data_IF_313224732985
#
_entry.id   IF_313224732985
#
_cell.length_a   1.000
_cell.length_b   1.000
_cell.length_c   1.000
_cell.angle_alpha   90.00
_cell.angle_beta   90.00
_cell.angle_gamma   90.00
#
_symmetry.space_group_name_H-M   'P 1'
#
loop_
_entity.id
_entity.type
_entity.pdbx_description
1 polymer ?
#
# COMPACT_ATOMS: atom_id res chain seq x y z
N UNK A 1 10.03 -17.21 -23.74
CA UNK A 1 10.34 -16.22 -22.14
C UNK A 1 9.67 -16.58 -21.23
N UNK A 2 10.36 -16.41 -19.52
CA UNK A 2 9.73 -16.86 -18.96
C UNK A 2 9.32 -15.59 -18.30
N UNK A 3 7.58 -16.20 -18.30
CA UNK A 3 6.38 -14.78 -18.21
C UNK A 3 6.27 -14.45 -16.25
N UNK A 4 7.10 -15.17 -16.05
CA UNK A 4 6.83 -15.74 -14.03
C UNK A 4 8.13 -15.52 -13.60
N UNK A 5 8.46 -14.50 -12.41
CA UNK A 5 9.38 -15.35 -11.45
C UNK A 5 8.33 -15.53 -9.69
N UNK A 6 9.12 -16.42 -9.09
CA UNK A 6 8.74 -16.15 -7.62
C UNK A 6 9.57 -15.39 -6.83
N UNK A 7 8.85 -13.91 -6.17
CA UNK A 7 9.79 -13.45 -5.22
C UNK A 7 9.52 -13.60 -3.42
N UNK A 8 9.87 -14.05 -2.83
CA UNK A 8 10.01 -14.32 -1.07
C UNK A 8 8.36 -15.11 -1.29
N UNK A 9 7.76 -15.89 -1.79
CA UNK A 9 6.53 -16.48 -1.92
C UNK A 9 5.44 -15.84 -2.58
N UNK A 10 6.02 -14.54 -3.54
CA UNK A 10 5.10 -14.18 -3.84
C UNK A 10 5.30 -14.36 -5.82
N UNK A 11 3.91 -14.50 -6.30
CA UNK A 11 3.88 -14.44 -7.35
C UNK A 11 3.94 -13.08 -8.38
N UNK A 12 5.22 -13.40 -9.16
CA UNK A 12 5.38 -11.86 -10.06
C UNK A 12 5.33 -12.27 -11.75
N UNK A 13 4.16 -11.47 -12.09
CA UNK A 13 3.94 -11.60 -13.50
C UNK A 13 4.91 -10.41 -14.02
N UNK A 14 5.60 -11.01 -15.06
CA UNK A 14 6.03 -10.12 -16.25
C UNK A 14 5.75 -10.18 -17.78
N UNK A 15 4.84 -9.10 -18.19
CA UNK A 15 3.79 -9.08 -19.33
C UNK A 15 3.82 -7.67 -19.87
N UNK A 16 3.27 -7.64 -21.35
CA UNK A 16 4.13 -6.96 -22.14
C UNK A 16 2.92 -5.66 -21.20
N UNK A 17 2.94 -4.24 -21.81
CA UNK A 17 2.56 -3.27 -21.54
C UNK A 17 0.35 -3.26 -21.49
N UNK A 18 0.00 -4.11 -22.44
CA UNK A 18 -1.00 -4.02 -23.22
C UNK A 18 -2.11 -4.89 -21.91
N UNK A 19 -1.20 -5.76 -21.57
CA UNK A 19 -1.50 -6.59 -20.85
C UNK A 19 -1.73 -6.04 -19.13
N UNK A 20 -0.63 -5.05 -18.89
CA UNK A 20 -0.97 -4.40 -17.61
C UNK A 20 -1.34 -3.60 -17.54
N UNK A 21 -2.61 -3.39 -18.69
CA UNK A 21 -3.68 -2.60 -18.01
C UNK A 21 -5.19 -2.84 -17.66
N UNK A 22 -4.71 -4.63 -18.33
CA UNK A 22 -5.87 -5.44 -18.17
C UNK A 22 -6.37 -6.58 -17.31
N UNK A 23 -7.07 -5.59 -16.06
CA UNK A 23 -7.11 -6.17 -14.58
C UNK A 23 -7.47 -7.51 -14.45
N UNK A 24 -8.83 -7.34 -15.54
CA UNK A 24 -9.18 -9.23 -15.08
C UNK A 24 -8.31 -10.07 -15.86
N UNK A 25 -7.79 -9.83 -16.74
CA UNK A 25 -6.24 -10.75 -17.18
C UNK A 25 -5.28 -10.68 -16.35
N UNK A 26 -4.90 -9.87 -15.52
CA UNK A 26 -4.43 -9.98 -14.46
C UNK A 26 -4.25 -10.65 -13.85
N UNK A 27 -5.47 -10.58 -12.61
CA UNK A 27 -5.79 -11.44 -11.50
C UNK A 27 -5.91 -12.66 -12.01
N UNK A 28 -6.96 -13.01 -13.40
CA UNK A 28 -7.14 -14.56 -13.63
C UNK A 28 -5.34 -15.04 -13.89
N UNK A 29 -4.20 -14.86 -14.60
CA UNK A 29 -3.12 -15.44 -14.17
C UNK A 29 -3.03 -15.79 -13.69
N UNK A 30 -2.60 -14.62 -12.21
CA UNK A 30 -2.26 -14.50 -11.20
C UNK A 30 -2.88 -15.79 -10.21
N UNK A 31 -4.39 -16.02 -10.43
CA UNK A 31 -5.16 -17.03 -9.56
C UNK A 31 -4.60 -18.49 -9.99
N UNK A 32 -4.71 -18.74 -11.59
CA UNK A 32 -4.40 -19.58 -11.85
C UNK A 32 -2.56 -20.28 -11.37
N UNK A 33 -1.80 -19.03 -11.33
CA UNK A 33 -0.64 -19.56 -10.43
C UNK A 33 -0.58 -19.48 -8.58
N UNK A 34 -1.94 -19.60 -8.67
CA UNK A 34 -1.47 -19.62 -6.98
C UNK A 34 -1.92 -18.43 -5.98
N UNK A 35 -1.69 -17.10 -6.62
CA UNK A 35 -1.50 -15.83 -5.98
C UNK A 35 -2.72 -15.62 -4.90
N UNK A 36 -3.92 -16.51 -5.59
CA UNK A 36 -5.29 -16.30 -4.70
C UNK A 36 -5.28 -16.87 -2.74
N UNK A 37 -4.34 -18.08 -2.44
CA UNK A 37 -4.24 -18.36 -1.84
C UNK A 37 -3.04 -17.59 -0.70
N UNK A 38 -2.10 -17.04 -1.29
CA UNK A 38 -1.48 -15.72 -0.82
C UNK A 38 -1.78 -14.93 -0.70
N UNK A 39 -2.75 -14.57 -1.24
CA UNK A 39 -3.51 -12.79 -0.75
C UNK A 39 -3.08 -11.74 -1.89
N UNK A 40 -1.79 -11.89 -2.60
CA UNK A 40 -0.94 -11.00 -2.99
C UNK A 40 -0.73 -11.50 -4.18
N UNK A 41 -0.55 -10.51 -5.58
CA UNK A 41 0.69 -10.64 -6.82
C UNK A 41 1.37 -9.43 -6.85
N UNK A 42 2.81 -9.48 -7.80
CA UNK A 42 3.23 -8.51 -8.29
C UNK A 42 3.02 -8.85 -9.63
N UNK A 43 3.41 -7.38 -10.65
CA UNK A 43 3.40 -7.61 -11.97
C UNK A 43 4.36 -6.21 -12.30
N UNK A 44 5.26 -6.45 -12.79
CA UNK A 44 6.20 -5.17 -13.47
C UNK A 44 5.79 -4.39 -15.01
N UNK A 45 5.97 -3.11 -14.68
CA UNK A 45 5.09 -2.33 -16.21
C UNK A 45 6.35 -2.38 -16.55
N UNK A 46 6.11 -2.73 -18.11
CA UNK A 46 6.51 -2.79 -19.09
C UNK A 46 7.15 -1.15 -19.56
N UNK A 47 8.31 -0.76 -19.38
CA UNK A 47 8.88 0.52 -19.81
C UNK A 47 7.98 1.79 -20.58
N UNK A 48 7.97 2.82 -20.14
CA UNK A 48 7.96 4.02 -20.59
C UNK A 48 6.69 4.60 -19.84
N UNK A 49 5.57 4.27 -18.28
CA UNK A 49 4.95 4.58 -17.36
C UNK A 49 5.76 5.60 -16.60
N UNK A 50 6.87 5.45 -16.22
CA UNK A 50 7.64 5.97 -15.19
C UNK A 50 8.60 7.03 -16.35
N UNK A 51 8.01 7.73 -17.05
CA UNK A 51 8.83 9.26 -17.12
C UNK A 51 9.75 9.88 -15.68
N UNK A 52 10.55 10.85 -15.97
CA UNK A 52 11.02 11.34 -14.57
C UNK A 52 10.22 11.74 -13.62
N UNK A 53 9.85 11.33 -12.97
CA UNK A 53 8.62 11.84 -12.06
C UNK A 53 9.12 13.49 -11.72
N UNK A 54 7.58 13.98 -11.67
CA UNK A 54 7.82 15.73 -11.92
C UNK A 54 7.88 15.78 -10.09
N UNK A 55 8.60 17.08 -9.98
CA UNK A 55 8.70 17.20 -8.57
C UNK A 55 7.32 17.80 -7.50
N UNK A 56 7.12 17.25 -6.64
CA UNK A 56 6.09 17.14 -5.59
C UNK A 56 5.79 18.73 -5.60
N UNK A 57 4.92 19.27 -6.19
CA UNK A 57 4.62 21.29 -5.96
C UNK A 57 3.66 21.27 -4.49
N UNK A 58 3.30 20.38 -4.10
CA UNK A 58 2.25 20.17 -3.04
C UNK A 58 1.98 18.80 -2.29
N UNK A 59 2.31 19.09 -0.93
CA UNK A 59 1.98 18.24 -0.31
C UNK A 59 0.69 18.10 0.34
N UNK A 60 -0.20 17.53 0.68
CA UNK A 60 -1.55 17.79 1.53
C UNK A 60 -1.47 18.13 2.73
N UNK A 61 -2.15 18.59 3.60
CA UNK A 61 -1.59 19.38 4.84
C UNK A 61 -2.33 18.31 6.36
N UNK A 62 -2.93 16.95 5.40
CA UNK A 62 -3.18 16.51 6.87
C UNK A 62 -2.29 15.16 6.78
N UNK A 63 -1.59 14.82 7.47
CA UNK A 63 -0.79 14.02 7.68
C UNK A 63 -1.10 12.91 9.24
N UNK A 64 -0.97 11.52 8.90
CA UNK A 64 -0.86 10.76 9.75
C UNK A 64 0.13 10.85 10.83
N UNK A 65 -0.09 10.68 11.97
CA UNK A 65 0.94 10.79 12.90
C UNK A 65 0.57 9.39 14.04
N UNK A 66 1.67 8.60 14.01
CA UNK A 66 1.96 7.36 14.72
C UNK A 66 2.34 7.21 16.23
N UNK A 67 1.89 6.06 16.75
CA UNK A 67 2.54 6.04 18.27
C UNK A 67 2.39 4.56 18.49
N UNK A 68 3.30 3.96 18.77
CA UNK A 68 3.54 2.33 19.25
C UNK A 68 3.39 2.53 20.93
N UNK A 69 3.29 1.37 20.81
CA UNK A 69 2.88 0.67 22.30
C UNK A 69 3.20 -0.95 22.01
N UNK A 70 3.89 -1.47 23.01
CA UNK A 70 4.13 -2.72 23.27
C UNK A 70 3.14 -3.60 23.97
N UNK A 71 2.92 -4.48 23.31
CA UNK A 71 1.98 -5.28 23.71
C UNK A 71 2.39 -6.65 24.69
N UNK A 72 1.73 -6.88 25.34
CA UNK A 72 2.14 -8.53 26.25
C UNK A 72 2.72 -9.55 25.42
N UNK A 73 2.11 -9.89 24.43
CA UNK A 73 2.36 -11.13 23.33
C UNK A 73 2.89 -10.64 22.47
N UNK A 74 3.87 -9.86 22.02
CA UNK A 74 5.19 -9.44 21.14
C UNK A 74 4.37 -8.57 20.15
N UNK A 75 3.12 -7.90 20.07
CA UNK A 75 2.27 -7.47 19.28
C UNK A 75 3.00 -6.16 19.43
N UNK A 76 2.97 -5.39 18.53
CA UNK A 76 2.56 -3.83 18.70
C UNK A 76 1.20 -3.21 18.30
N UNK A 77 0.75 -2.19 19.30
CA UNK A 77 -0.06 -1.38 18.77
C UNK A 77 -0.16 -0.77 18.31
N UNK A 78 -0.51 -0.08 17.45
CA UNK A 78 -0.39 1.57 17.04
C UNK A 78 -1.10 2.41 16.83
N UNK A 79 -1.50 3.50 17.41
CA UNK A 79 -2.46 4.20 17.31
C UNK A 79 -1.99 5.80 16.15
N UNK A 80 -2.81 6.25 15.51
CA UNK A 80 -2.78 6.73 14.60
C UNK A 80 -3.72 8.04 14.89
N UNK A 81 -2.71 9.53 14.62
CA UNK A 81 -3.64 10.66 14.86
C UNK A 81 -3.78 11.08 13.58
N UNK A 82 -4.77 11.91 12.87
CA UNK A 82 -4.43 13.07 11.96
C UNK A 82 -4.32 14.77 11.86
N UNK A 83 -2.44 15.21 11.96
CA UNK A 83 -2.82 16.40 12.14
C UNK A 83 -2.36 17.19 10.77
N UNK A 84 -2.84 18.54 11.15
CA UNK A 84 -2.21 19.63 9.97
C UNK A 84 -1.11 19.68 10.04
N UNK A 85 -0.05 19.37 9.66
CA UNK A 85 1.42 19.52 9.46
C UNK A 85 1.87 19.39 7.96
N UNK A 86 3.24 20.07 7.74
CA UNK A 86 3.52 19.73 6.67
C UNK A 86 4.22 18.66 6.43
N UNK A 87 4.79 17.77 5.27
CA UNK A 87 5.10 16.52 5.26
C UNK A 87 6.38 16.74 4.94
N UNK A 88 7.29 16.38 5.89
CA UNK A 88 8.61 16.69 5.76
C UNK A 88 8.88 15.18 5.00
N UNK A 89 9.10 15.50 3.36
CA UNK A 89 9.88 14.42 2.12
C UNK A 89 11.39 14.21 2.29
N UNK A 90 12.06 14.89 3.11
CA UNK A 90 13.45 14.27 3.41
C UNK A 90 14.33 14.20 2.37
N UNK A 91 15.45 14.05 2.21
CA UNK A 91 16.24 14.40 1.27
C UNK A 91 16.15 12.99 0.00
N UNK A 92 15.90 13.67 -1.31
CA UNK A 92 15.82 12.47 -2.55
C UNK A 92 16.82 11.88 -2.96
N UNK A 93 17.60 11.53 -2.15
CA UNK A 93 18.70 10.57 -2.67
C UNK A 93 18.68 9.06 -2.45
N UNK A 94 18.14 8.47 -2.91
CA UNK A 94 17.53 6.94 -2.42
C UNK A 94 18.84 6.22 -3.14
N UNK A 95 19.13 4.74 -2.18
CA UNK A 95 19.95 3.85 -2.32
C UNK A 95 19.02 2.90 -1.49
N UNK A 96 18.49 1.95 -2.94
CA UNK A 96 17.90 0.82 -2.47
C UNK A 96 18.58 -0.24 -1.08
N UNK A 97 17.63 -0.28 -0.39
CA UNK A 97 18.33 -1.44 1.19
C UNK A 97 18.01 -2.72 1.14
N UNK A 98 19.15 -3.60 0.98
CA UNK A 98 19.46 -4.80 0.92
C UNK A 98 17.68 -5.63 1.84
N UNK A 99 16.81 -6.22 1.67
CA UNK A 99 15.25 -6.61 2.06
C UNK A 99 15.56 -6.72 3.52
N UNK A 100 16.91 -8.01 3.90
CA UNK A 100 17.01 -8.08 5.42
C UNK A 100 17.29 -6.75 6.07
N UNK A 101 17.99 -6.30 5.93
CA UNK A 101 18.29 -4.75 6.37
C UNK A 101 17.26 -3.75 6.35
N UNK A 102 16.31 -3.80 5.51
CA UNK A 102 15.14 -3.12 5.29
C UNK A 102 14.17 -3.63 6.43
N UNK A 103 13.42 -4.85 6.74
CA UNK A 103 12.99 -5.23 7.35
C UNK A 103 12.92 -5.30 9.20
N UNK A 104 14.56 -5.05 8.80
CA UNK A 104 15.42 -5.00 10.33
C UNK A 104 15.00 -3.76 10.96
N UNK A 105 15.49 -2.92 10.06
CA UNK A 105 15.27 -1.16 9.99
C UNK A 105 13.71 -0.15 10.64
N UNK A 106 13.19 -1.53 9.51
CA UNK A 106 11.36 -1.01 9.96
C UNK A 106 11.13 -1.56 11.08
N UNK A 107 11.44 -3.45 11.56
CA UNK A 107 10.91 -3.38 12.95
C UNK A 107 11.22 -2.70 14.07
N UNK A 108 12.96 -2.04 14.01
CA UNK A 108 13.73 -1.61 15.28
C UNK A 108 12.99 0.08 15.36
N UNK A 109 11.89 0.23 14.34
CA UNK A 109 11.51 1.79 14.44
C UNK A 109 10.68 1.73 15.28
N UNK A 110 9.33 0.47 14.93
CA UNK A 110 8.55 -0.13 15.12
C UNK A 110 8.37 -0.59 16.64
N UNK A 111 9.04 -0.87 17.06
CA UNK A 111 9.63 -0.68 18.59
C UNK A 111 10.10 -0.25 19.41
N UNK A 112 10.49 1.42 18.36
CA UNK A 112 11.09 2.23 19.24
C UNK A 112 10.05 3.70 19.09
N UNK A 113 9.32 3.62 20.40
CA UNK A 113 8.19 4.57 20.16
C UNK A 113 8.30 6.36 20.15
N UNK A 114 10.41 6.87 19.84
CA UNK A 114 10.90 7.51 19.67
C UNK A 114 10.41 8.11 17.93
N UNK A 115 11.29 6.98 17.36
CA UNK A 115 11.45 6.43 16.51
C UNK A 115 9.76 6.34 15.62
N UNK A 116 8.62 5.65 15.93
CA UNK A 116 7.64 5.37 15.34
C UNK A 116 6.57 7.07 15.09
N UNK A 117 6.85 7.96 16.31
CA UNK A 117 6.93 8.66 16.47
C UNK A 117 6.96 10.24 15.74
N UNK A 118 8.24 9.82 14.70
CA UNK A 118 8.76 10.64 13.86
C UNK A 118 8.36 10.03 12.28
N UNK A 119 7.48 9.10 11.99
CA UNK A 119 6.81 8.72 11.22
C UNK A 119 5.78 9.56 10.71
N UNK A 120 5.91 10.12 9.17
CA UNK A 120 4.59 10.45 8.59
C UNK A 120 3.41 10.00 7.46
N UNK A 121 2.60 9.99 7.25
CA UNK A 121 1.65 9.10 6.01
C UNK A 121 0.81 10.04 5.73
N UNK A 122 0.65 10.60 4.40
CA UNK A 122 -0.37 11.33 4.01
C UNK A 122 -1.04 10.39 3.08
N UNK A 123 -2.22 10.07 3.26
CA UNK A 123 -3.13 9.02 2.93
C UNK A 123 -4.19 9.70 2.04
N UNK A 124 -4.78 8.80 1.12
CA UNK A 124 -5.99 9.53 0.68
C UNK A 124 -6.13 10.57 -0.18
N UNK A 125 -4.67 11.12 -0.71
CA UNK A 125 -4.48 12.12 -1.77
C UNK A 125 -4.88 12.14 -2.65
N UNK A 126 -6.13 12.99 -3.53
CA UNK A 126 -6.71 12.92 -4.32
C UNK A 126 -5.59 12.80 -5.70
N UNK A 127 -5.53 11.54 -6.70
CA UNK A 127 -5.07 11.62 -7.92
C UNK A 127 -5.66 11.44 -8.67
N UNK A 128 -7.35 11.69 -8.90
CA UNK A 128 -8.05 11.43 -9.98
C UNK A 128 -7.49 12.33 -10.98
N UNK A 129 -7.31 13.63 -11.17
CA UNK A 129 -7.06 14.79 -12.74
C UNK A 129 -6.10 14.89 -12.63
N UNK A 130 -5.20 15.14 -13.71
CA UNK A 130 -3.67 15.92 -13.78
C UNK A 130 -3.13 16.18 -13.34
N UNK A 131 -4.22 17.74 -13.19
CA UNK A 131 -3.51 18.64 -11.83
C UNK A 131 -3.69 17.94 -10.61
N UNK A 132 -4.47 17.21 -10.44
CA UNK A 132 -3.98 16.82 -8.81
C UNK A 132 -2.56 15.59 -8.56
N UNK A 133 -2.70 14.85 -9.89
CA UNK A 133 -1.46 14.06 -9.84
C UNK A 133 -0.06 14.73 -10.18
N UNK A 134 -0.29 15.82 -11.02
CA UNK A 134 0.76 16.80 -11.00
C UNK A 134 1.43 17.54 -9.82
N UNK A 135 0.57 18.22 -8.73
CA UNK A 135 0.74 18.27 -7.55
C UNK A 135 1.50 17.05 -6.34
N UNK A 136 1.00 16.63 -6.75
CA UNK A 136 1.64 15.22 -6.12
C UNK A 136 3.48 14.10 -6.63
N UNK A 137 3.38 15.23 -7.69
CA UNK A 137 4.52 14.28 -8.19
C UNK A 137 4.91 13.17 -8.91
N UNK A 138 2.73 12.80 -9.69
CA UNK A 138 2.61 11.74 -10.42
C UNK A 138 2.88 12.37 -11.52
N UNK A 139 2.78 11.15 -12.72
CA UNK A 139 2.71 11.60 -14.12
C UNK A 139 1.36 11.64 -14.47
N UNK A 140 1.21 12.51 -15.37
CA UNK A 140 -0.30 12.95 -15.69
C UNK A 140 -1.59 12.08 -15.79
N UNK A 141 -1.26 10.90 -16.22
CA UNK A 141 -1.93 9.67 -16.33
C UNK A 141 -1.73 8.65 -15.36
N UNK A 142 -2.67 7.82 -14.78
CA UNK A 142 -2.56 6.64 -13.62
C UNK A 142 -2.07 5.59 -14.70
N UNK A 143 -0.89 4.76 -14.34
CA UNK A 143 -0.81 3.52 -15.27
C UNK A 143 -1.41 2.49 -14.75
N UNK A 144 -3.05 2.13 -14.32
CA UNK A 144 -3.74 1.59 -13.71
C UNK A 144 -5.20 2.00 -13.61
N UNK A 145 -5.16 3.32 -13.56
CA UNK A 145 -7.05 3.55 -14.12
C UNK A 145 -7.13 5.12 -15.33
N UNK A 146 -8.04 4.47 -15.53
CA UNK A 146 -9.22 3.57 -15.52
C UNK A 146 -9.42 2.19 -15.57
N UNK A 147 -9.91 1.28 -14.64
CA UNK A 147 -10.23 -0.05 -15.01
C UNK A 147 -11.19 -0.30 -15.71
N UNK A 148 -10.33 -0.97 -16.77
CA UNK A 148 -11.47 -1.98 -17.76
C UNK A 148 -12.60 -2.80 -17.11
N UNK A 149 -14.08 -2.56 -17.20
CA UNK A 149 -14.64 -3.40 -16.88
C UNK A 149 -15.34 -3.22 -14.96
N UNK A 150 -14.37 -1.91 -14.66
CA UNK A 150 -14.75 -1.46 -13.06
C UNK A 150 -16.45 -1.68 -12.70
N UNK A 151 -16.64 -2.85 -11.78
CA UNK A 151 -18.10 -2.80 -11.57
C UNK A 151 -18.40 -1.69 -10.84
N UNK A 152 -17.44 -0.75 -10.05
CA UNK A 152 -18.23 0.40 -8.92
C UNK A 152 -18.47 1.52 -9.58
N UNK A 153 -18.27 1.62 -11.15
CA UNK A 153 -18.87 2.67 -11.82
C UNK A 153 -20.45 2.29 -11.79
N UNK A 154 -21.16 0.91 -11.86
CA UNK A 154 -22.27 0.86 -12.09
C UNK A 154 -23.04 1.14 -10.36
N UNK A 155 -22.13 1.40 -9.30
CA UNK A 155 -22.94 1.57 -7.80
C UNK A 155 -23.68 2.80 -7.92
N UNK A 156 -24.75 2.80 -7.00
CA UNK A 156 -25.60 3.75 -6.70
C UNK A 156 -24.67 5.49 -6.22
N UNK A 157 -23.90 4.62 -5.47
CA UNK A 157 -22.90 5.89 -4.34
C UNK A 157 -21.70 5.93 -4.74
N UNK A 158 -20.95 7.38 -5.20
CA UNK A 158 -19.92 6.85 -5.13
C UNK A 158 -18.93 7.76 -3.89
N UNK A 159 -17.88 6.23 -3.66
CA UNK A 159 -17.26 6.52 -2.57
C UNK A 159 -15.77 6.79 -3.25
N UNK A 160 -15.60 8.25 -2.56
CA UNK A 160 -13.79 8.54 -3.58
C UNK A 160 -12.76 7.71 -3.60
N UNK A 161 -12.31 7.31 -2.31
CA UNK A 161 -11.11 6.65 -1.79
C UNK A 161 -11.33 5.21 -2.63
N UNK A 162 -12.75 4.20 -2.96
CA UNK A 162 -13.06 3.00 -3.39
C UNK A 162 -13.14 3.77 -5.65
N UNK A 163 -13.54 4.80 -5.67
CA UNK A 163 -14.01 5.06 -6.89
C UNK A 163 -13.05 5.44 -7.69
N UNK A 164 -11.76 5.75 -6.69
CA UNK A 164 -11.19 6.73 -7.79
C UNK A 164 -9.57 6.79 -7.24
N UNK A 165 -8.14 6.57 -7.75
CA UNK A 165 -7.56 6.61 -7.95
C UNK A 165 -6.83 7.64 -6.75
N UNK A 166 -5.90 7.49 -5.64
CA UNK A 166 -5.14 8.32 -4.54
C UNK A 166 -4.06 7.84 -4.08
N UNK A 167 -3.30 8.60 -3.70
CA UNK A 167 -1.88 9.03 -3.63
C UNK A 167 -1.64 8.61 -1.85
N UNK A 168 -0.38 8.30 -1.74
CA UNK A 168 0.17 7.74 -0.49
C UNK A 168 1.44 8.19 -0.35
N UNK A 169 1.87 9.01 -0.19
CA UNK A 169 2.79 9.76 0.26
C UNK A 169 3.57 9.66 2.06
N UNK A 170 5.02 8.68 1.80
CA UNK A 170 5.35 8.34 3.45
C UNK A 170 6.82 9.75 3.56
N UNK A 171 6.71 10.35 4.16
CA UNK A 171 8.06 11.46 5.15
C UNK A 171 8.72 10.16 5.17
N UNK A 172 10.29 11.84 5.50
CA UNK A 172 11.50 10.74 5.38
C UNK A 172 11.97 9.87 6.23
N UNK A 173 11.22 9.87 7.80
CA UNK A 173 11.12 8.66 8.07
C UNK A 173 10.34 7.24 8.19
N UNK A 174 9.79 7.11 6.94
CA UNK A 174 8.82 6.27 6.81
C UNK A 174 7.60 6.81 7.24
N UNK A 175 6.67 5.47 7.12
CA UNK A 175 5.28 6.04 7.03
C UNK A 175 4.45 3.65 7.33
N UNK A 176 3.84 3.76 7.72
CA UNK A 176 3.11 2.39 8.01
C UNK A 176 1.52 2.38 7.56
N UNK A 177 1.03 0.70 7.51
CA UNK A 177 -0.38 0.74 7.11
C UNK A 177 -0.47 -0.58 8.19
N UNK A 178 -1.70 -0.57 9.00
CA UNK A 178 -1.68 -1.17 9.70
C UNK A 178 -2.28 -2.37 9.48
N UNK A 179 -2.11 -4.03 9.49
CA UNK A 179 -3.01 -4.94 9.45
C UNK A 179 -4.42 -4.58 9.25
N UNK A 180 -4.63 -4.95 7.92
CA UNK A 180 -6.47 -4.93 7.60
C UNK A 180 -6.72 -5.86 6.38
N UNK A 181 -7.85 -6.18 6.61
CA UNK A 181 -8.37 -6.70 4.75
C UNK A 181 -8.99 -5.41 4.05
N UNK A 182 -9.11 -5.45 2.69
CA UNK A 182 -10.23 -4.53 2.16
C UNK A 182 -11.63 -4.32 2.26
N UNK A 183 -12.16 -3.24 2.42
CA UNK A 183 -13.45 -2.96 2.76
C UNK A 183 -14.22 -3.82 1.16
N UNK A 184 -15.47 -4.56 1.90
CA UNK A 184 -16.37 -5.72 0.98
C UNK A 184 -15.24 -6.58 0.13
N UNK A 185 -14.17 -6.75 0.81
CA UNK A 185 -12.98 -8.01 0.13
C UNK A 185 -12.84 -8.09 -1.55
N UNK A 186 -12.29 -6.23 -1.80
CA UNK A 186 -12.54 -5.81 -3.01
C UNK A 186 -10.92 -6.03 -3.40
N UNK A 187 -10.42 -6.26 -4.60
CA UNK A 187 -9.00 -6.09 -4.73
C UNK A 187 -8.82 -4.91 -4.91
N UNK A 188 -7.45 -4.56 -3.52
CA UNK A 188 -6.97 -3.36 -4.05
C UNK A 188 -5.17 -3.54 -5.20
N UNK A 189 -5.09 -2.50 -5.75
CA UNK A 189 -4.51 -2.26 -6.87
C UNK A 189 -3.76 -1.17 -6.27
N UNK A 190 -2.34 -1.50 -6.33
CA UNK A 190 -1.19 -0.10 -5.86
C UNK A 190 -0.14 -0.34 -6.88
N UNK A 191 0.62 1.15 -7.13
CA UNK A 191 1.75 1.01 -8.05
C UNK A 191 2.80 1.85 -7.20
N UNK A 192 3.52 1.68 -6.91
CA UNK A 192 5.24 2.54 -6.51
C UNK A 192 5.60 3.15 -7.55
N UNK A 193 5.64 4.14 -6.93
CA UNK A 193 5.62 4.96 -7.96
C UNK A 193 7.71 5.19 -7.28
N UNK A 194 8.03 5.39 -6.36
CA UNK A 194 9.51 5.86 -6.16
C UNK A 194 9.94 5.02 -4.83
N UNK A 195 10.85 4.71 -4.54
CA UNK A 195 11.66 3.99 -3.31
C UNK A 195 10.97 2.87 -3.00
N UNK A 196 10.99 2.37 -1.76
CA UNK A 196 11.16 0.87 -1.18
C UNK A 196 9.04 0.91 -0.26
N UNK A 197 8.87 -0.03 -0.80
CA UNK A 197 7.36 -0.36 0.23
C UNK A 197 7.67 -1.92 0.77
N UNK A 198 7.30 -2.08 1.87
CA UNK A 198 7.41 -3.52 2.53
C UNK A 198 5.53 -3.85 2.50
N UNK A 199 5.60 -5.31 1.80
CA UNK A 199 4.33 -5.85 2.57
C UNK A 199 4.64 -6.93 3.11
N UNK A 200 3.85 -7.05 3.76
CA UNK A 200 3.58 -8.64 5.05
C UNK A 200 2.19 -8.78 4.85
N UNK A 201 2.45 -9.96 3.63
CA UNK A 201 0.87 -10.49 3.23
C UNK A 201 0.67 -11.68 4.10
N UNK A 202 -0.63 -11.99 4.64
CA UNK A 202 -1.35 -13.36 5.11
C UNK A 202 -2.01 -14.02 4.37
N UNK A 203 -1.31 -15.06 4.43
CA UNK A 203 -1.80 -16.16 3.39
C UNK A 203 -3.85 -16.53 3.43
N UNK A 204 -4.55 -16.33 3.01
CA UNK A 204 -6.10 -16.15 3.30
C UNK A 204 -6.24 -17.42 3.94
N UNK A 205 -5.87 -18.50 3.80
CA UNK A 205 -6.16 -19.95 4.99
C UNK A 205 -5.70 -19.70 6.45
N UNK A 206 -4.61 -18.45 6.39
CA UNK A 206 -3.94 -18.37 7.51
C UNK A 206 -4.39 -16.83 8.38
N UNK A 207 -5.33 -16.20 7.24
CA UNK A 207 -5.73 -15.00 8.08
C UNK A 207 -6.73 -14.86 9.51
N UNK A 208 -7.79 -16.32 9.70
CA UNK A 208 -8.32 -16.73 10.71
C UNK A 208 -7.20 -16.49 11.89
N UNK A 209 -5.64 -16.97 11.89
CA UNK A 209 -5.29 -16.73 13.20
C UNK A 209 -4.84 -15.51 13.84
N UNK A 210 -4.56 -14.25 12.72
CA UNK A 210 -4.71 -13.01 13.31
C UNK A 210 -6.11 -12.53 13.90
N UNK A 211 -6.88 -12.71 13.24
CA UNK A 211 -8.22 -12.78 13.78
C UNK A 211 -8.68 -13.03 15.11
N UNK A 212 -8.02 -14.58 15.65
CA UNK A 212 -7.90 -14.93 16.81
C UNK A 212 -7.25 -14.72 18.27
N UNK A 213 -6.58 -13.57 17.68
CA UNK A 213 -5.41 -12.92 18.36
C UNK A 213 -6.45 -11.66 18.81
N UNK A 214 -6.97 -10.66 18.09
CA UNK A 214 -7.69 -9.95 18.60
C UNK A 214 -9.35 -10.35 18.78
N UNK A 215 -9.34 -10.74 20.60
CA UNK A 215 -10.38 -11.37 21.32
C UNK A 215 -11.71 -10.21 21.57
N UNK A 216 -11.06 -8.97 21.69
CA UNK A 216 -11.91 -8.17 22.32
C UNK A 216 -13.51 -7.67 21.09
N UNK A 217 -13.29 -7.66 20.05
CA UNK A 217 -14.09 -6.61 18.79
C UNK A 217 -14.94 -7.99 18.40
N UNK A 218 -16.74 -7.46 18.16
CA UNK A 218 -17.54 -8.56 17.79
C UNK A 218 -17.64 -7.84 15.74
N UNK A 219 -16.85 -6.63 15.18
CA UNK A 219 -16.93 -5.99 14.05
C UNK A 219 -16.03 -7.35 13.10
N UNK A 220 -16.55 -7.32 12.06
CA UNK A 220 -15.96 -8.25 11.15
C UNK A 220 -14.19 -7.74 10.61
N UNK A 221 -14.54 -5.99 10.86
CA UNK A 221 -12.84 -5.67 10.42
C UNK A 221 -12.01 -5.18 11.85
N UNK A 222 -12.37 -6.14 12.87
CA UNK A 222 -11.76 -6.07 14.15
C UNK A 222 -10.35 -6.12 14.26
N UNK A 223 -9.57 -6.36 13.08
CA UNK A 223 -8.47 -6.82 13.23
C UNK A 223 -7.81 -5.21 12.67
N UNK A 224 -8.08 -4.52 11.94
CA UNK A 224 -8.37 -3.05 11.18
C UNK A 224 -8.50 -2.16 12.36
N UNK A 225 -9.14 -2.29 13.38
CA UNK A 225 -9.89 -1.31 14.53
C UNK A 225 -8.66 -1.62 15.55
N UNK A 226 -7.88 -2.88 16.12
CA UNK A 226 -7.17 -3.22 17.09
C UNK A 226 -5.71 -2.79 16.65
N UNK A 227 -5.34 -2.13 15.31
CA UNK A 227 -4.35 -1.34 14.44
C UNK A 227 -3.20 -2.26 15.16
N UNK A 228 -3.18 -3.24 15.14
CA UNK A 228 -1.79 -4.30 15.28
C UNK A 228 -1.18 -4.03 14.06
N UNK A 229 0.24 -4.46 14.56
CA UNK A 229 1.31 -4.91 13.87
C UNK A 229 2.21 -6.39 14.19
N UNK A 230 1.89 -6.87 13.85
CA UNK A 230 2.27 -8.73 13.94
C UNK A 230 3.94 -8.90 13.79
#
# INVERSE_FOLDING_TARGET
>A
MQMLREEHGVVVLMLDKDQCRDVPYLISQATELGAHNIGAFKYVLTDGLVADLPPILSVPVNMSKFKSSRCKDNFCHISRTVEQETLDIGDIDFTPTPLNKFAETLEGRLTDPRATGKMQYCTDAEARTPQDRQRLGLPSESPIWPLKDNQLDRTRTVVPELHYPFACISGAHGSLFSSHSEDGKIPYLSVLHEREKLWYVVARKDGHLIEKIVKRWKCAQKVRHASLWF
#
